data_IF_372548371676
#
_entry.id   IF_372548371676
#
_cell.length_a   1.000
_cell.length_b   1.000
_cell.length_c   1.000
_cell.angle_alpha   90.00
_cell.angle_beta   90.00
_cell.angle_gamma   90.00
#
_symmetry.space_group_name_H-M   'P 1'
#
loop_
_entity.id
_entity.type
_entity.pdbx_description
1 polymer ?
#
# COMPACT_ATOMS: atom_id res chain seq x y z
N UNK A 1 6.52 -6.65 1.37
CA UNK A 1 5.29 -5.40 1.47
C UNK A 1 5.47 -5.29 -0.37
N UNK A 2 6.10 -5.40 -1.12
CA UNK A 2 5.85 -4.80 -2.26
C UNK A 2 6.63 -6.20 -3.19
N UNK A 3 5.94 -6.23 -4.47
CA UNK A 3 6.34 -7.05 -5.53
C UNK A 3 7.46 -6.44 -6.75
N UNK A 4 8.41 -6.80 -6.97
CA UNK A 4 9.45 -5.74 -7.83
C UNK A 4 9.05 -6.44 -9.36
N UNK A 5 8.73 -5.39 -9.97
CA UNK A 5 8.73 -5.58 -11.55
C UNK A 5 9.67 -4.97 -12.20
N UNK A 6 9.99 -5.30 -13.73
CA UNK A 6 10.68 -4.37 -14.77
C UNK A 6 10.00 -3.65 -15.08
N UNK A 7 9.99 -2.55 -15.64
CA UNK A 7 9.79 -1.39 -16.97
C UNK A 7 10.72 -0.86 -17.40
N UNK A 8 10.71 -0.80 -18.79
CA UNK A 8 11.24 -0.31 -19.91
C UNK A 8 10.60 1.35 -20.38
N UNK A 9 9.71 1.43 -19.76
CA UNK A 9 9.28 2.91 -19.85
C UNK A 9 9.30 4.13 -18.46
N UNK A 10 9.32 5.14 -18.89
CA UNK A 10 9.13 6.09 -18.30
C UNK A 10 8.53 6.50 -17.22
N UNK A 11 6.92 6.26 -16.90
CA UNK A 11 6.00 5.79 -16.33
C UNK A 11 5.17 4.56 -16.63
N UNK A 12 4.84 4.46 -15.86
CA UNK A 12 3.20 3.28 -15.97
C UNK A 12 2.32 4.25 -15.52
N UNK A 13 1.00 3.55 -16.73
CA UNK A 13 -0.44 4.08 -16.36
C UNK A 13 -1.21 2.76 -15.44
N UNK A 14 -2.17 3.03 -14.60
CA UNK A 14 -3.27 1.94 -14.70
C UNK A 14 -4.40 2.74 -14.84
N UNK A 15 -4.89 1.90 -15.71
CA UNK A 15 -6.58 2.53 -15.70
C UNK A 15 -7.66 1.50 -14.91
N UNK A 16 -8.35 2.14 -14.15
CA UNK A 16 -9.16 1.22 -13.31
C UNK A 16 -10.63 1.04 -13.83
N UNK A 17 -10.45 -0.53 -13.65
CA UNK A 17 -12.06 -0.29 -14.54
C UNK A 17 -13.14 -1.21 -14.05
N UNK A 18 -14.27 -0.39 -13.55
CA UNK A 18 -15.42 -0.71 -13.47
C UNK A 18 -15.86 -2.30 -13.60
N UNK A 19 -16.18 -3.09 -12.38
CA UNK A 19 -16.89 -4.20 -13.01
C UNK A 19 -18.74 -3.80 -13.49
N UNK A 20 -19.06 -5.34 -13.18
CA UNK A 20 -20.81 -5.13 -13.49
C UNK A 20 -21.70 -5.04 -12.21
N UNK A 21 -22.67 -4.55 -12.04
CA UNK A 21 -23.46 -4.22 -11.08
C UNK A 21 -24.19 -5.35 -10.68
N UNK A 22 -24.97 -5.92 -9.61
CA UNK A 22 -25.72 -7.24 -8.99
C UNK A 22 -26.58 -7.80 -10.23
N UNK A 23 -26.29 -8.95 -10.95
CA UNK A 23 -27.13 -9.26 -11.86
C UNK A 23 -28.71 -9.61 -11.05
N UNK A 24 -29.37 -9.41 -12.03
CA UNK A 24 -31.09 -8.95 -11.44
C UNK A 24 -32.05 -10.23 -12.21
N UNK A 25 -32.63 -10.76 -11.28
CA UNK A 25 -33.71 -11.52 -11.07
C UNK A 25 -34.51 -11.77 -12.65
N UNK A 26 -34.49 -12.46 -13.94
CA UNK A 26 -34.86 -12.41 -14.89
C UNK A 26 -36.07 -13.04 -14.64
N UNK A 27 -37.39 -12.65 -15.20
CA UNK A 27 -38.62 -13.58 -15.13
C UNK A 27 -39.13 -14.37 -16.24
N UNK A 28 -39.81 -15.62 -16.46
CA UNK A 28 -40.76 -16.08 -17.46
C UNK A 28 -40.76 -15.10 -18.62
N UNK A 29 -40.21 -14.85 -19.63
CA UNK A 29 -40.49 -14.42 -20.59
C UNK A 29 -39.97 -12.98 -20.96
N UNK A 30 -39.29 -12.30 -19.62
CA UNK A 30 -38.86 -11.08 -20.12
C UNK A 30 -37.24 -11.34 -20.90
N UNK A 31 -36.93 -10.05 -21.33
CA UNK A 31 -35.50 -9.33 -22.08
C UNK A 31 -34.47 -9.45 -20.75
N UNK A 32 -33.36 -10.22 -20.88
CA UNK A 32 -31.54 -9.59 -20.13
C UNK A 32 -31.72 -8.12 -20.12
N UNK A 33 -31.51 -8.05 -18.37
CA UNK A 33 -31.09 -6.54 -18.70
C UNK A 33 -29.41 -6.02 -18.96
N UNK A 34 -28.78 -5.23 -19.92
CA UNK A 34 -27.56 -5.14 -19.82
C UNK A 34 -27.15 -4.20 -19.10
N UNK A 35 -25.80 -4.45 -18.84
CA UNK A 35 -24.84 -3.64 -17.86
C UNK A 35 -23.65 -3.34 -18.71
N UNK A 36 -23.02 -1.92 -18.03
CA UNK A 36 -22.01 -1.34 -18.80
C UNK A 36 -20.80 -1.36 -18.26
N UNK A 37 -20.00 -2.21 -18.06
CA UNK A 37 -18.40 -1.64 -17.35
C UNK A 37 -17.56 -0.18 -17.81
N UNK A 38 -17.36 0.39 -17.30
CA UNK A 38 -17.10 1.99 -17.21
C UNK A 38 -15.22 2.13 -16.73
N UNK A 39 -14.30 2.79 -17.69
CA UNK A 39 -12.95 3.37 -17.11
C UNK A 39 -13.45 4.37 -16.14
N UNK A 40 -13.29 4.54 -14.98
CA UNK A 40 -13.08 5.29 -13.90
C UNK A 40 -11.52 6.27 -13.74
N UNK A 41 -10.65 6.20 -12.88
CA UNK A 41 -9.62 6.47 -12.56
C UNK A 41 -8.16 5.68 -13.33
N UNK A 42 -7.18 6.79 -13.61
CA UNK A 42 -6.35 6.70 -14.16
C UNK A 42 -4.81 7.21 -13.33
N UNK A 43 -4.53 5.95 -12.99
CA UNK A 43 -3.18 5.96 -11.60
C UNK A 43 -1.70 6.00 -12.81
N UNK A 44 -1.08 7.33 -12.47
CA UNK A 44 0.36 6.84 -13.27
C UNK A 44 1.22 6.99 -12.03
N UNK A 45 2.24 6.71 -12.28
CA UNK A 45 3.38 6.11 -11.35
C UNK A 45 4.62 6.45 -12.34
N UNK A 46 5.31 7.84 -12.06
CA UNK A 46 6.52 8.27 -12.82
C UNK A 46 7.37 7.55 -12.20
N UNK A 47 9.07 6.97 -12.70
CA UNK A 47 9.81 6.65 -12.24
C UNK A 47 10.80 7.39 -12.32
N UNK A 48 11.95 7.37 -10.79
CA UNK A 48 12.37 8.28 -9.94
C UNK A 48 13.83 7.99 -9.82
N UNK A 49 14.69 8.41 -10.59
CA UNK A 49 16.24 7.69 -10.47
C UNK A 49 16.66 8.29 -9.01
N UNK A 50 17.46 7.22 -8.52
CA UNK A 50 18.31 7.40 -7.46
C UNK A 50 19.53 7.26 -7.40
N UNK A 51 20.27 8.08 -6.90
CA UNK A 51 21.62 7.53 -7.16
C UNK A 51 22.91 8.19 -6.30
N UNK A 52 24.02 7.80 -6.09
CA UNK A 52 24.81 8.42 -5.30
C UNK A 52 26.22 7.81 -5.27
N UNK A 53 26.95 8.60 -5.63
CA UNK A 53 28.24 7.95 -5.68
C UNK A 53 29.52 8.61 -4.70
N UNK A 54 30.96 7.85 -4.42
CA UNK A 54 31.96 8.14 -3.51
C UNK A 54 33.63 8.00 -4.83
N UNK A 55 33.77 9.00 -3.98
CA UNK A 55 35.09 9.39 -4.98
C UNK A 55 36.59 9.35 -3.95
N UNK A 56 37.75 8.55 -4.31
CA UNK A 56 38.96 8.52 -3.57
C UNK A 56 39.81 8.91 -4.90
N UNK A 57 40.62 9.86 -3.36
CA UNK A 57 42.04 10.57 -4.51
C UNK A 57 42.80 9.76 -4.91
N UNK A 58 43.43 10.14 -5.78
CA UNK A 58 44.14 9.67 -6.55
C UNK A 58 45.99 8.85 -5.69
N UNK A 59 46.35 10.34 -5.11
CA UNK A 59 46.85 9.94 -3.89
C UNK A 59 46.93 9.24 -2.99
N UNK A 60 45.63 9.18 -2.40
CA UNK A 60 45.07 8.43 -1.33
C UNK A 60 44.98 6.67 -2.20
N UNK A 61 45.42 6.29 -3.04
CA UNK A 61 45.58 4.93 -4.09
C UNK A 61 46.54 4.48 -4.36
N UNK A 62 48.03 5.83 -4.31
CA UNK A 62 49.01 6.09 -4.70
C UNK A 62 49.69 5.46 -3.14
N UNK A 63 49.20 6.11 -2.35
CA UNK A 63 49.92 6.09 -0.54
C UNK A 63 49.38 4.31 0.27
N UNK A 64 48.61 3.52 -0.66
CA UNK A 64 48.29 2.09 -0.23
C UNK A 64 47.49 1.65 0.75
N UNK A 65 46.72 2.88 1.29
CA UNK A 65 46.41 2.86 2.61
C UNK A 65 44.75 2.42 2.13
N UNK A 66 44.06 2.09 1.47
CA UNK A 66 42.80 1.71 1.04
C UNK A 66 42.52 0.83 0.48
N UNK A 67 42.85 0.03 0.18
CA UNK A 67 42.62 -1.76 0.08
C UNK A 67 41.76 -2.04 0.69
N UNK A 68 41.11 -1.71 1.77
CA UNK A 68 40.59 -2.30 2.56
C UNK A 68 39.06 -1.32 2.57
N UNK A 69 39.70 0.14 2.45
CA UNK A 69 38.59 1.32 2.73
C UNK A 69 37.71 1.27 1.09
N UNK A 70 37.98 1.10 -0.20
CA UNK A 70 37.14 0.89 -1.10
C UNK A 70 36.36 0.07 -1.26
N UNK A 71 36.47 -1.45 -0.59
CA UNK A 71 35.79 -2.33 -0.11
C UNK A 71 34.49 -1.97 1.03
N UNK A 72 34.84 -1.20 1.76
CA UNK A 72 34.35 -0.63 3.01
C UNK A 72 33.18 0.28 2.48
N UNK A 73 33.65 1.57 1.83
CA UNK A 73 32.89 2.44 0.80
C UNK A 73 32.19 1.66 0.15
N UNK A 74 32.18 0.91 -0.91
CA UNK A 74 31.15 -0.07 -1.92
C UNK A 74 30.25 -0.56 -1.01
N UNK A 75 30.21 -1.52 0.74
CA UNK A 75 29.48 -2.17 1.29
C UNK A 75 28.56 -0.73 1.82
N UNK A 76 29.44 0.45 2.39
CA UNK A 76 28.48 1.59 2.96
C UNK A 76 27.44 2.31 1.54
N UNK A 77 28.03 2.03 0.42
CA UNK A 77 27.31 2.89 -0.65
C UNK A 77 25.48 1.53 -0.78
N UNK A 78 26.04 0.29 -1.10
CA UNK A 78 25.66 -0.22 -1.11
C UNK A 78 24.44 -0.17 -0.23
N UNK A 79 24.62 -0.51 1.08
CA UNK A 79 23.99 0.18 2.21
C UNK A 79 22.87 1.14 2.60
N UNK A 80 23.39 2.30 1.48
CA UNK A 80 22.74 3.69 1.42
C UNK A 80 21.78 3.41 0.76
N UNK A 81 22.16 2.77 -0.88
CA UNK A 81 21.02 2.59 -1.74
C UNK A 81 20.22 1.39 -1.21
N UNK A 82 20.24 0.84 -0.99
CA UNK A 82 19.05 -0.23 -0.18
C UNK A 82 18.25 0.50 0.64
N UNK A 83 18.89 1.43 1.71
CA UNK A 83 18.14 2.33 3.05
C UNK A 83 17.07 3.40 1.78
N UNK A 84 17.92 3.70 0.85
CA UNK A 84 17.17 4.18 0.17
C UNK A 84 16.24 3.98 -0.52
N UNK A 85 15.68 2.75 -1.09
CA UNK A 85 15.03 2.13 -1.67
C UNK A 85 13.31 1.74 -0.93
N UNK A 86 14.04 1.21 0.96
CA UNK A 86 12.98 0.82 1.96
C UNK A 86 12.81 2.51 2.30
N UNK A 87 13.03 3.41 2.26
CA UNK A 87 12.18 4.68 2.67
C UNK A 87 11.97 4.78 1.80
N UNK A 88 11.55 4.97 -0.04
CA UNK A 88 10.91 5.40 -0.45
C UNK A 88 9.57 4.24 -0.70
N UNK A 89 9.98 2.75 -0.51
CA UNK A 89 8.67 2.42 -0.38
C UNK A 89 8.18 2.53 0.83
N UNK A 90 7.97 2.95 1.88
CA UNK A 90 7.13 3.04 3.21
C UNK A 90 6.38 4.21 3.42
N UNK A 91 7.10 5.09 2.29
CA UNK A 91 6.33 6.35 2.03
C UNK A 91 4.93 6.63 1.70
N UNK A 92 4.45 6.10 1.10
CA UNK A 92 3.34 6.28 0.34
C UNK A 92 2.08 5.52 1.46
N UNK A 93 2.96 4.34 2.67
CA UNK A 93 2.21 4.00 3.87
C UNK A 93 1.93 5.14 5.06
N UNK A 94 3.09 5.86 4.83
CA UNK A 94 3.53 6.96 6.37
C UNK A 94 2.76 8.35 5.85
N UNK A 95 2.60 8.20 4.48
CA UNK A 95 2.33 10.03 3.89
C UNK A 95 1.17 9.74 3.11
N UNK A 96 0.49 8.52 3.33
CA UNK A 96 -0.74 8.36 2.48
C UNK A 96 -2.40 8.49 3.32
N UNK A 97 -2.28 9.23 4.57
CA UNK A 97 -3.05 10.16 5.51
C UNK A 97 -3.36 11.28 5.02
N UNK A 98 -4.81 11.60 5.56
CA UNK A 98 -5.63 13.08 5.21
C UNK A 98 -4.40 14.02 5.55
N UNK A 99 -4.29 13.64 6.94
CA UNK A 99 -3.32 14.96 7.64
C UNK A 99 -1.83 15.37 6.76
N UNK A 100 -1.34 14.62 5.77
CA UNK A 100 -0.28 14.74 5.11
C UNK A 100 -0.28 14.52 3.58
N UNK A 101 -1.81 13.94 3.01
CA UNK A 101 -2.40 14.12 1.57
C UNK A 101 -1.10 13.87 0.62
N UNK A 102 0.13 14.10 0.74
CA UNK A 102 1.60 13.79 -0.45
C UNK A 102 0.88 12.71 -1.45
N UNK A 103 0.24 11.39 -1.08
CA UNK A 103 0.12 9.92 -1.94
C UNK A 103 -1.05 10.35 -1.60
N UNK A 104 -1.71 10.19 -3.12
CA UNK A 104 -3.57 10.34 -3.43
C UNK A 104 -3.47 8.71 -4.19
N UNK A 105 -4.82 8.37 -4.20
CA UNK A 105 -5.36 7.49 -4.94
C UNK A 105 -5.71 8.20 -6.18
N UNK A 106 -6.54 7.19 -7.16
CA UNK A 106 -6.52 7.60 -8.63
C UNK A 106 -7.93 8.72 -8.49
N UNK A 107 -8.79 8.21 -7.32
CA UNK A 107 -9.80 9.42 -7.09
C UNK A 107 -9.60 10.81 -6.65
N UNK A 108 -7.98 11.03 -6.41
CA UNK A 108 -8.23 12.25 -6.41
C UNK A 108 -7.71 12.04 -4.44
N UNK A 109 -8.26 11.85 -4.02
CA UNK A 109 -8.40 11.67 -2.17
C UNK A 109 -7.24 10.88 -1.71
N UNK A 110 -7.01 11.21 -0.37
CA UNK A 110 -6.04 10.91 0.47
C UNK A 110 -5.52 9.07 0.08
N UNK A 111 -4.45 8.66 0.08
CA UNK A 111 -4.27 6.95 -0.27
C UNK A 111 -5.53 6.47 0.83
N UNK A 112 -5.31 6.58 1.92
CA UNK A 112 -5.79 6.08 3.07
C UNK A 112 -7.10 6.93 3.90
N UNK A 113 -8.48 6.87 3.57
CA UNK A 113 -9.53 8.27 3.78
C UNK A 113 -10.73 7.00 4.22
N UNK A 114 -11.42 7.96 4.46
CA UNK A 114 -12.65 7.18 5.05
C UNK A 114 -14.22 7.14 4.14
N UNK A 115 -13.89 8.06 3.06
CA UNK A 115 -14.72 8.56 1.89
C UNK A 115 -13.63 8.41 0.36
N UNK A 116 -13.48 7.26 -0.29
CA UNK A 116 -13.02 7.08 -1.81
C UNK A 116 -14.69 6.96 -2.55
N UNK A 117 -14.04 8.04 -3.38
CA UNK A 117 -15.76 7.66 -4.50
C UNK A 117 -15.37 6.50 -5.31
N UNK A 118 -17.06 6.42 -5.35
CA UNK A 118 -17.15 4.92 -6.06
C UNK A 118 -17.64 5.22 -7.50
N UNK A 119 -18.10 5.00 -8.33
CA UNK A 119 -18.56 5.14 -9.63
C UNK A 119 -19.97 4.94 -9.41
N UNK A 120 -20.53 4.17 -8.77
CA UNK A 120 -22.59 4.09 -8.45
C UNK A 120 -22.48 3.92 -7.23
N UNK A 121 -21.80 3.69 -6.17
CA UNK A 121 -22.30 3.40 -4.86
C UNK A 121 -22.08 4.36 -4.11
N UNK A 122 -22.52 4.16 -2.76
CA UNK A 122 -21.77 4.82 -1.67
C UNK A 122 -20.35 5.27 -1.87
N UNK A 123 -19.90 6.14 -0.90
CA UNK A 123 -18.35 6.23 -0.47
C UNK A 123 -17.86 5.26 0.11
N UNK A 124 -16.68 4.58 -0.40
CA UNK A 124 -16.05 3.63 0.50
C UNK A 124 -14.96 3.97 1.20
N UNK A 125 -14.89 3.44 3.07
CA UNK A 125 -13.83 3.69 3.80
C UNK A 125 -12.29 2.47 3.47
N UNK A 126 -11.36 3.02 3.23
CA UNK A 126 -10.07 2.47 3.64
C UNK A 126 -9.39 2.04 4.87
N UNK A 127 -9.80 2.76 5.84
CA UNK A 127 -9.43 3.18 7.30
C UNK A 127 -10.43 3.04 8.08
N UNK A 128 -10.33 3.39 9.71
CA UNK A 128 -11.16 2.68 10.51
C UNK A 128 -11.91 4.49 10.81
N UNK A 129 -12.86 4.42 10.92
CA UNK A 129 -14.50 5.25 10.86
C UNK A 129 -13.32 6.44 12.24
N UNK A 130 -12.91 5.71 13.44
CA UNK A 130 -12.54 6.32 14.07
C UNK A 130 -10.91 5.98 14.51
N UNK A 131 -9.62 6.89 14.06
CA UNK A 131 -8.31 6.19 14.56
C UNK A 131 -7.95 5.93 16.19
N UNK A 132 -7.51 4.90 16.00
CA UNK A 132 -7.34 4.22 17.26
C UNK A 132 -5.58 3.35 17.48
N UNK A 133 -5.13 3.06 18.46
CA UNK A 133 -4.22 2.48 19.12
C UNK A 133 -4.30 0.96 18.46
N UNK A 134 -3.25 0.27 18.58
CA UNK A 134 -3.50 -1.02 18.01
C UNK A 134 -3.44 -1.78 19.20
N UNK A 135 -4.66 -1.93 19.34
CA UNK A 135 -5.13 -2.83 20.33
C UNK A 135 -6.18 -4.15 19.91
N UNK A 136 -7.03 -4.72 20.97
CA UNK A 136 -7.63 -5.97 20.61
C UNK A 136 -8.91 -5.49 19.53
N UNK A 137 -9.59 -4.71 20.18
CA UNK A 137 -10.72 -4.05 19.90
C UNK A 137 -10.91 -3.02 18.29
N UNK A 138 -9.34 -2.47 18.37
CA UNK A 138 -9.22 -1.75 16.87
C UNK A 138 -8.93 -2.88 15.63
N UNK A 139 -8.04 -4.09 16.60
CA UNK A 139 -8.01 -4.70 15.45
C UNK A 139 -8.67 -5.52 14.49
N UNK A 140 -9.60 -6.25 15.22
CA UNK A 140 -11.08 -7.03 15.62
C UNK A 140 -11.68 -6.45 14.49
N UNK A 141 -12.19 -4.96 14.88
CA UNK A 141 -12.77 -4.09 14.07
C UNK A 141 -11.93 -3.21 12.60
N UNK A 142 -10.57 -3.56 12.33
CA UNK A 142 -10.01 -3.45 10.85
C UNK A 142 -10.63 -4.32 10.43
N UNK A 143 -10.66 -6.10 11.05
CA UNK A 143 -10.39 -6.97 10.00
C UNK A 143 -12.47 -7.46 9.62
N UNK A 144 -13.23 -6.73 10.78
CA UNK A 144 -14.51 -7.30 10.59
C UNK A 144 -14.86 -5.96 8.65
N UNK A 145 -14.36 -4.45 8.82
CA UNK A 145 -14.08 -3.65 8.02
C UNK A 145 -13.87 -3.96 6.73
N UNK A 146 -12.64 -4.92 6.74
CA UNK A 146 -12.07 -5.61 5.60
C UNK A 146 -12.75 -6.43 4.95
N UNK A 147 -13.83 -7.28 5.79
CA UNK A 147 -14.47 -8.69 5.13
C UNK A 147 -15.55 -8.00 5.05
N UNK A 148 -15.74 -6.95 5.38
CA UNK A 148 -17.41 -5.74 4.57
C UNK A 148 -17.02 -5.36 3.41
N UNK A 149 -15.95 -4.70 3.01
CA UNK A 149 -15.42 -4.35 1.71
C UNK A 149 -15.96 -4.72 0.50
N UNK A 150 -16.70 -3.02 -0.28
CA UNK A 150 -16.86 -4.24 -1.82
C UNK A 150 -16.35 -3.60 -2.63
N UNK A 151 -16.68 -3.49 -3.73
CA UNK A 151 -16.18 -2.92 -5.15
C UNK A 151 -16.67 -1.49 -5.49
N UNK A 152 -16.53 -1.13 -6.61
CA UNK A 152 -16.70 0.35 -7.01
C UNK A 152 -18.35 0.20 -7.31
N UNK A 153 -18.76 -1.15 -7.60
CA UNK A 153 -20.08 -1.29 -7.84
C UNK A 153 -21.63 -1.78 -6.68
N UNK A 154 -20.58 -1.87 -5.55
CA UNK A 154 -21.15 -2.07 -4.37
C UNK A 154 -21.21 -3.90 -3.84
N UNK A 155 -20.15 -5.08 -5.04
CA UNK A 155 -20.05 -6.23 -4.61
C UNK A 155 -19.35 -6.43 -3.37
N UNK A 156 -19.38 -7.63 -2.72
CA UNK A 156 -18.78 -7.86 -2.00
C UNK A 156 -17.53 -8.48 -2.16
N UNK A 157 -16.48 -8.18 -2.24
CA UNK A 157 -14.69 -8.94 -2.83
C UNK A 157 -14.44 -9.86 -1.62
N UNK A 158 -15.17 -10.26 -0.64
CA UNK A 158 -14.50 -11.09 0.47
C UNK A 158 -12.97 -11.18 0.43
N UNK A 159 -12.35 -9.76 1.10
CA UNK A 159 -11.12 -9.45 1.28
C UNK A 159 -10.80 -10.26 2.57
N UNK A 160 -9.96 -10.21 2.51
CA UNK A 160 -8.79 -10.84 4.11
C UNK A 160 -7.90 -10.06 4.28
N UNK A 161 -7.55 -9.52 5.89
CA UNK A 161 -6.21 -9.32 6.31
C UNK A 161 -5.28 -10.26 6.15
N UNK A 162 -4.23 -10.25 5.54
CA UNK A 162 -3.16 -11.13 5.28
C UNK A 162 -1.98 -10.71 5.99
N UNK A 163 -1.54 -9.63 5.96
CA UNK A 163 -0.48 -8.77 6.65
C UNK A 163 -0.36 -7.99 7.64
N UNK A 164 0.07 -7.81 8.96
CA UNK A 164 -0.40 -6.63 9.34
C UNK A 164 0.99 -6.09 9.66
N UNK A 165 1.76 -4.68 8.88
CA UNK A 165 2.47 -4.14 9.11
C UNK A 165 2.70 -2.75 10.43
N UNK A 166 3.67 -2.91 11.13
CA UNK A 166 3.70 -2.08 12.49
C UNK A 166 5.17 -2.09 12.03
N UNK A 167 5.40 -0.75 12.99
CA UNK A 167 6.48 -0.06 13.28
C UNK A 167 7.23 -0.90 14.67
N UNK A 168 8.80 -0.99 14.74
CA UNK A 168 9.80 -1.69 15.51
C UNK A 168 8.76 -1.78 17.27
N UNK A 169 8.32 -0.58 17.66
CA UNK A 169 7.86 0.05 19.00
C UNK A 169 6.47 -0.63 19.54
N UNK A 170 5.93 -1.81 18.13
CA UNK A 170 4.57 -2.04 18.34
C UNK A 170 5.09 -3.79 18.40
N UNK A 171 5.93 -4.14 18.25
CA UNK A 171 6.26 -5.58 17.92
C UNK A 171 5.55 -6.16 19.08
N UNK A 172 6.18 -6.13 20.22
CA UNK A 172 5.61 -7.22 21.54
C UNK A 172 4.09 -7.01 21.83
N UNK A 173 3.53 -5.64 21.63
CA UNK A 173 2.03 -5.59 21.42
C UNK A 173 1.16 -6.17 20.34
N UNK A 174 1.88 -6.73 19.13
CA UNK A 174 1.43 -7.30 17.89
C UNK A 174 1.73 -8.66 18.42
N UNK A 175 2.44 -9.34 18.97
CA UNK A 175 2.99 -10.52 19.35
C UNK A 175 2.07 -11.04 19.77
N UNK A 176 1.91 -10.11 21.12
CA UNK A 176 0.47 -10.57 22.50
C UNK A 176 -0.82 -10.57 22.07
N UNK A 177 -0.83 -9.79 20.55
CA UNK A 177 -2.72 -9.66 20.30
C UNK A 177 -2.66 -10.90 19.16
N UNK A 178 -1.83 -11.31 18.04
CA UNK A 178 -1.87 -12.57 17.27
C UNK A 178 -1.42 -13.97 18.00
N UNK A 179 -0.75 -13.84 19.06
CA UNK A 179 -0.29 -15.42 19.90
C UNK A 179 -1.47 -15.48 21.24
N UNK A 180 -1.90 -14.70 21.34
CA UNK A 180 -3.08 -15.23 22.87
C UNK A 180 -3.62 -16.20 22.46
N UNK A 181 -3.64 -17.37 22.74
CA UNK A 181 -4.69 -18.51 22.57
C UNK A 181 -5.56 -18.04 24.03
N UNK A 182 -6.90 -17.88 23.97
CA UNK A 182 -8.04 -17.70 24.77
C UNK A 182 -7.24 -16.79 25.61
N UNK A 183 -8.40 -15.84 25.69
CA UNK A 183 -8.29 -14.70 26.91
C UNK A 183 -8.86 -15.64 28.21
N UNK A 184 -8.62 -16.01 29.12
CA UNK A 184 -9.88 -16.25 30.25
C UNK A 184 -10.33 -14.95 30.32
N UNK A 185 -11.92 -14.75 30.27
CA UNK A 185 -12.38 -13.74 30.39
C UNK A 185 -12.33 -13.03 31.98
N UNK A 186 -12.40 -11.88 31.86
CA UNK A 186 -12.75 -11.12 33.44
C UNK A 186 -14.52 -11.16 33.54
#
# INVERSE_FOLDING_TARGET
IYTNENSDRAFEEEVMLSGFGNAQVKGEGAGVSFDDAQETYTARYTHETVALAFAITEEAIEDNLYDRLSARYTKALARSMSNAKQVKAIEPLINGLPSTATFKSGDGVALFSTSHTTVSGPNVANTLATQADLNETSLEQSMIDIAKMTDERGLRIAARGLKMIIPSELQFTAERLMKSQGRTGT
#
